data_IF_082993620689
#
_entry.id   IF_082993620689
#
_cell.length_a   1.000
_cell.length_b   1.000
_cell.length_c   1.000
_cell.angle_alpha   90.00
_cell.angle_beta   90.00
_cell.angle_gamma   90.00
#
_symmetry.space_group_name_H-M   'P 1'
#
loop_
_entity.id
_entity.type
_entity.pdbx_description
1 polymer ?
#
# COMPACT_ATOMS: atom_id res chain seq x y z
N UNK A 1 14.04 11.03 -13.39
CA UNK A 1 12.88 11.75 -12.88
C UNK A 1 12.56 11.69 -14.37
N UNK A 2 11.57 11.56 -14.27
CA UNK A 2 10.09 11.52 -15.27
C UNK A 2 8.64 12.46 -15.19
N UNK A 3 8.31 12.88 -16.04
CA UNK A 3 7.05 13.65 -16.21
C UNK A 3 6.09 12.16 -16.44
N UNK A 4 4.83 12.30 -15.69
CA UNK A 4 3.80 11.67 -14.96
C UNK A 4 2.56 11.92 -15.63
N UNK A 5 1.32 11.65 -15.74
CA UNK A 5 0.17 11.87 -16.00
C UNK A 5 -0.85 11.32 -15.20
N UNK A 6 -1.89 12.08 -14.05
CA UNK A 6 -2.88 11.51 -13.53
C UNK A 6 -4.23 11.06 -14.90
N UNK A 7 -3.83 9.43 -14.35
CA UNK A 7 -5.04 8.61 -15.09
C UNK A 7 -5.94 9.22 -14.39
N UNK A 8 -6.32 8.56 -13.35
CA UNK A 8 -6.88 7.95 -12.53
C UNK A 8 -7.28 8.99 -10.90
N UNK A 9 -7.84 8.95 -10.54
CA UNK A 9 -8.38 9.71 -8.82
C UNK A 9 -9.60 9.05 -8.71
N UNK A 10 -9.40 8.22 -7.46
CA UNK A 10 -10.65 7.05 -6.81
C UNK A 10 -10.31 7.70 -5.55
N UNK A 11 -11.47 7.84 -4.92
CA UNK A 11 -11.49 7.84 -3.06
C UNK A 11 -11.29 6.53 -2.36
N UNK A 12 -10.77 6.38 -2.03
CA UNK A 12 -10.81 5.42 -1.19
C UNK A 12 -11.75 5.01 0.14
N UNK A 13 -11.11 6.23 0.98
CA UNK A 13 -11.52 6.61 2.25
C UNK A 13 -12.05 7.81 2.28
N UNK A 14 -12.39 8.37 3.05
CA UNK A 14 -12.88 9.77 4.18
C UNK A 14 -11.34 11.13 3.80
N UNK A 15 -10.37 10.30 3.87
CA UNK A 15 -9.20 10.93 3.79
C UNK A 15 -7.69 10.57 3.19
N UNK A 16 -8.32 9.53 2.61
CA UNK A 16 -7.32 8.40 1.42
C UNK A 16 -7.90 8.54 0.31
N UNK A 17 -6.67 9.16 -1.08
CA UNK A 17 -7.47 9.06 -2.31
C UNK A 17 -6.10 8.01 -3.43
N UNK A 18 -6.23 7.29 -4.14
CA UNK A 18 -5.99 6.28 -4.66
C UNK A 18 -5.91 7.47 -6.51
N UNK A 19 -4.35 7.37 -6.52
CA UNK A 19 -3.83 8.42 -7.66
C UNK A 19 -3.51 6.98 -8.91
N UNK A 20 -4.25 6.95 -9.79
CA UNK A 20 -3.21 6.32 -10.53
C UNK A 20 -2.32 7.27 -12.32
N UNK A 21 -1.20 7.01 -11.92
CA UNK A 21 0.09 7.74 -12.73
C UNK A 21 0.15 7.12 -14.06
N UNK A 22 0.58 7.80 -15.24
CA UNK A 22 1.10 7.30 -16.44
C UNK A 22 2.40 7.90 -16.83
N UNK A 23 3.53 6.97 -16.96
CA UNK A 23 4.65 7.71 -17.37
C UNK A 23 4.17 8.45 -19.03
N UNK A 24 4.88 9.95 -19.32
CA UNK A 24 4.10 10.43 -20.71
C UNK A 24 5.28 9.55 -21.76
N UNK A 25 6.95 9.12 -20.97
CA UNK A 25 7.61 8.52 -22.13
C UNK A 25 8.03 7.38 -21.72
N UNK A 26 8.84 6.41 -20.93
CA UNK A 26 9.02 5.55 -20.97
C UNK A 26 8.55 4.92 -20.25
N UNK A 27 7.89 3.61 -19.78
CA UNK A 27 7.50 2.78 -18.86
C UNK A 27 8.46 2.48 -17.64
N UNK A 28 7.72 2.79 -16.28
CA UNK A 28 8.69 2.97 -15.13
C UNK A 28 8.78 1.43 -14.97
N UNK A 29 10.54 0.76 -14.78
CA UNK A 29 10.48 -0.48 -14.15
C UNK A 29 10.70 0.10 -12.56
N UNK A 30 10.24 -0.79 -11.90
CA UNK A 30 9.96 -0.73 -10.29
C UNK A 30 9.72 -2.20 -9.42
N UNK A 31 10.19 -2.40 -8.44
CA UNK A 31 10.04 -3.35 -7.39
C UNK A 31 9.10 -3.41 -6.55
N UNK A 32 7.97 -4.31 -6.54
CA UNK A 32 6.80 -4.34 -5.76
C UNK A 32 7.18 -3.82 -4.04
N UNK A 33 7.27 -2.65 -3.60
CA UNK A 33 7.07 -2.02 -2.16
C UNK A 33 8.13 -1.03 -2.12
N UNK A 34 8.76 -0.46 -3.41
CA UNK A 34 9.65 0.50 -4.04
C UNK A 34 8.63 1.81 -3.22
N UNK A 35 9.30 2.92 -3.50
CA UNK A 35 8.46 4.38 -3.41
C UNK A 35 8.76 5.26 -4.56
N UNK A 36 8.17 6.38 -4.67
CA UNK A 36 8.92 7.66 -5.76
C UNK A 36 8.39 9.01 -4.64
N UNK A 37 9.10 9.67 -4.95
CA UNK A 37 9.13 10.99 -4.79
C UNK A 37 8.45 11.73 -5.98
N UNK A 38 7.31 12.56 -5.30
CA UNK A 38 6.69 13.77 -5.97
C UNK A 38 7.48 15.30 -6.04
N UNK A 39 7.93 15.57 -6.58
CA UNK A 39 8.16 17.02 -6.85
C UNK A 39 7.33 18.13 -6.41
N UNK A 40 7.69 19.03 -5.90
CA UNK A 40 7.37 20.42 -5.82
C UNK A 40 7.63 21.39 -6.58
N UNK A 41 6.77 22.37 -6.64
CA UNK A 41 7.14 23.32 -7.64
C UNK A 41 7.94 24.74 -6.45
N UNK A 42 7.83 24.53 -5.10
CA UNK A 42 8.29 25.25 -3.98
C UNK A 42 9.69 24.37 -3.72
N UNK A 43 10.44 23.42 -4.43
CA UNK A 43 11.50 22.34 -4.45
C UNK A 43 11.44 21.60 -3.19
N UNK A 44 10.29 21.11 -2.51
CA UNK A 44 10.13 20.22 -1.70
C UNK A 44 9.77 18.96 -2.61
N UNK A 45 9.75 17.69 -1.52
CA UNK A 45 9.88 16.46 -2.13
C UNK A 45 8.49 15.72 -0.93
N UNK A 46 7.80 14.66 -1.70
CA UNK A 46 7.03 14.00 -0.99
C UNK A 46 7.16 12.11 -1.34
N UNK A 47 7.62 11.65 -0.59
CA UNK A 47 7.64 10.27 -0.84
C UNK A 47 6.24 9.73 -0.77
N UNK A 48 6.07 8.71 -1.42
CA UNK A 48 4.73 7.96 -1.48
C UNK A 48 5.12 6.21 -2.27
N UNK A 49 5.09 5.35 -1.37
CA UNK A 49 5.41 4.48 -1.83
C UNK A 49 3.73 4.04 -3.21
N UNK A 50 5.19 2.90 -4.08
CA UNK A 50 3.96 2.36 -5.16
C UNK A 50 3.32 1.47 -4.69
N UNK A 51 1.55 1.35 -4.72
CA UNK A 51 0.52 1.36 -4.09
C UNK A 51 0.07 -0.66 -4.97
N UNK A 52 0.69 -0.64 -6.20
CA UNK A 52 0.70 -1.60 -7.48
C UNK A 52 1.75 -2.24 -7.59
N UNK A 53 1.56 -3.65 -7.29
CA UNK A 53 2.62 -4.76 -8.15
C UNK A 53 3.05 -4.14 -9.84
N UNK A 54 4.31 -4.03 -10.46
CA UNK A 54 4.22 -3.75 -11.84
C UNK A 54 3.30 -4.66 -12.70
N UNK A 55 2.52 -3.73 -13.48
CA UNK A 55 1.40 -4.16 -14.00
C UNK A 55 1.97 -4.23 -16.08
N UNK A 56 0.97 -4.46 -16.75
CA UNK A 56 1.56 -4.66 -18.20
C UNK A 56 0.98 -3.20 -18.99
N UNK A 57 -0.38 -2.69 -18.09
CA UNK A 57 -0.65 -1.39 -18.10
C UNK A 57 0.51 -0.45 -18.45
N UNK A 58 1.75 -0.81 -17.30
CA UNK A 58 2.39 0.52 -16.89
C UNK A 58 1.62 1.31 -15.91
N UNK A 59 0.78 1.42 -15.60
CA UNK A 59 0.01 2.40 -14.47
C UNK A 59 0.66 2.06 -13.14
N UNK A 60 0.92 3.45 -12.83
CA UNK A 60 1.67 3.66 -11.14
C UNK A 60 0.28 3.92 -9.81
N UNK A 61 0.39 3.20 -9.25
CA UNK A 61 -0.92 3.65 -7.70
C UNK A 61 -0.65 4.18 -6.96
N UNK A 62 -0.93 5.10 -6.11
CA UNK A 62 -0.27 5.64 -4.99
C UNK A 62 -1.84 5.71 -4.12
N UNK A 63 -1.54 5.61 -2.52
CA UNK A 63 -2.11 5.86 -1.96
C UNK A 63 -1.87 6.94 -0.61
N UNK A 64 -2.23 8.09 -1.22
CA UNK A 64 -2.35 9.59 -0.72
C UNK A 64 -3.17 10.00 0.68
N UNK A 65 -2.92 9.77 1.58
CA UNK A 65 -3.70 10.42 2.83
C UNK A 65 -3.78 12.06 2.92
N UNK A 66 -4.70 12.16 3.48
CA UNK A 66 -4.77 14.02 3.77
C UNK A 66 -4.38 14.10 4.73
N UNK A 67 -3.04 15.04 4.55
CA UNK A 67 -2.65 15.67 6.05
C UNK A 67 -2.95 17.21 5.77
N UNK A 68 -2.98 17.66 6.83
CA UNK A 68 -3.42 19.44 7.12
C UNK A 68 -2.23 20.10 7.08
N UNK A 69 -2.20 20.94 5.90
CA UNK A 69 -0.99 21.82 5.06
C UNK A 69 0.37 20.76 4.57
N UNK A 70 0.25 19.52 4.49
CA UNK A 70 0.64 18.58 3.29
C UNK A 70 1.13 19.38 2.11
N UNK A 71 0.34 20.41 1.78
CA UNK A 71 0.57 21.09 0.34
C UNK A 71 0.02 20.08 -0.55
N UNK A 72 0.84 19.46 -0.83
CA UNK A 72 0.46 18.32 -2.27
C UNK A 72 -0.84 17.25 -1.69
N UNK A 73 -1.14 16.71 -0.77
CA UNK A 73 -1.75 15.77 -0.03
C UNK A 73 -3.56 16.58 -0.15
N UNK A 74 -3.45 18.33 0.35
CA UNK A 74 -4.76 18.89 -0.41
C UNK A 74 -4.75 19.18 -1.79
N UNK A 75 -3.58 19.76 -2.19
CA UNK A 75 -3.59 19.84 -3.71
C UNK A 75 -4.48 18.63 -4.57
N UNK A 76 -4.01 16.95 -3.78
CA UNK A 76 -4.72 15.81 -4.15
C UNK A 76 -6.14 16.06 -3.96
N UNK A 77 -6.56 16.73 -2.78
CA UNK A 77 -8.31 16.25 -2.73
C UNK A 77 -9.20 17.51 -3.16
N UNK A 78 -8.46 19.04 -4.01
CA UNK A 78 -8.83 19.85 -4.12
C UNK A 78 -9.03 20.57 -5.37
N UNK A 79 -7.62 20.77 -6.06
CA UNK A 79 -7.38 21.01 -7.60
C UNK A 79 -6.45 19.76 -8.25
N UNK A 80 -6.27 19.15 -7.86
CA UNK A 80 -5.35 18.06 -9.12
C UNK A 80 -6.61 17.77 -9.62
N UNK A 81 -6.78 17.25 -11.01
CA UNK A 81 -7.46 16.79 -12.14
C UNK A 81 -6.78 15.52 -13.01
N UNK A 82 -7.48 14.56 -13.37
CA UNK A 82 -7.25 14.15 -14.39
C UNK A 82 -6.31 14.72 -15.84
N UNK A 83 -5.82 14.14 -16.32
CA UNK A 83 -4.48 14.79 -17.26
C UNK A 83 -3.31 15.75 -16.51
N UNK A 84 -3.34 16.16 -15.31
CA UNK A 84 -2.13 16.59 -15.01
C UNK A 84 -0.99 16.26 -15.34
N UNK A 85 -0.10 17.08 -15.23
CA UNK A 85 1.49 16.77 -15.40
C UNK A 85 2.13 16.50 -14.00
N UNK A 86 2.54 15.69 -12.94
CA UNK A 86 3.92 15.60 -11.96
C UNK A 86 4.86 15.08 -12.27
N UNK A 87 6.27 16.02 -11.64
CA UNK A 87 7.13 15.27 -11.86
C UNK A 87 7.40 14.56 -10.97
N UNK A 88 8.09 13.63 -11.30
CA UNK A 88 8.48 12.38 -9.92
C UNK A 88 9.78 12.34 -10.39
N UNK A 89 10.88 11.64 -9.10
CA UNK A 89 11.91 10.90 -9.05
C UNK A 89 11.93 9.15 -8.72
N UNK A 90 12.26 8.55 -9.28
CA UNK A 90 11.50 7.12 -9.45
C UNK A 90 12.47 6.02 -10.09
N UNK A 91 12.64 4.79 -9.86
CA UNK A 91 11.59 4.09 -8.11
C UNK A 91 13.54 4.47 -7.40
N UNK A 92 12.91 4.67 -5.76
CA UNK A 92 13.34 4.31 -4.82
C UNK A 92 13.16 3.52 -3.79
N UNK A 93 13.84 3.28 -2.80
CA UNK A 93 13.92 2.68 -1.57
C UNK A 93 14.24 1.09 -1.92
N UNK A 94 14.38 0.27 -0.49
CA UNK A 94 15.32 -1.09 -0.92
C UNK A 94 14.01 -1.91 0.25
N UNK A 95 12.96 -1.65 0.02
CA UNK A 95 11.71 -2.34 1.36
C UNK A 95 11.10 -3.37 -0.32
N UNK A 96 11.84 -3.95 0.01
CA UNK A 96 11.23 -5.18 -1.69
C UNK A 96 11.05 -6.65 -1.20
N UNK A 97 10.57 -7.64 -1.59
CA UNK A 97 10.28 -9.08 -1.15
C UNK A 97 11.78 -9.44 -1.65
N UNK A 98 12.53 -10.28 -0.72
CA UNK A 98 13.55 -11.08 -1.09
C UNK A 98 13.02 -12.17 -1.82
N UNK A 99 13.63 -12.27 -2.82
CA UNK A 99 13.25 -13.44 -4.32
C UNK A 99 13.73 -14.57 -3.62
N UNK A 100 14.94 -14.73 -3.04
CA UNK A 100 15.86 -16.25 -2.90
C UNK A 100 15.48 -17.20 -1.47
N UNK A 101 14.55 -16.80 -0.65
CA UNK A 101 13.62 -17.03 0.56
C UNK A 101 12.40 -17.70 0.73
N UNK A 102 12.20 -18.87 0.99
CA UNK A 102 11.20 -19.36 1.12
C UNK A 102 10.61 -19.67 2.66
N UNK A 103 11.04 -18.87 3.69
CA UNK A 103 10.78 -18.36 4.77
C UNK A 103 9.28 -18.12 4.94
N UNK A 104 8.48 -18.35 6.04
CA UNK A 104 7.46 -17.46 6.34
C UNK A 104 7.31 -16.17 6.06
N UNK A 105 6.57 -15.48 5.93
CA UNK A 105 6.77 -14.00 5.63
C UNK A 105 5.65 -13.00 6.48
N UNK A 106 5.97 -12.55 7.55
CA UNK A 106 5.08 -11.42 8.28
C UNK A 106 5.14 -9.98 7.67
N UNK A 107 4.01 -9.49 7.48
CA UNK A 107 3.60 -8.17 6.92
C UNK A 107 3.20 -7.59 7.91
N UNK A 108 3.38 -6.48 8.25
CA UNK A 108 2.64 -5.43 9.32
C UNK A 108 2.32 -3.79 8.53
N UNK A 109 0.89 -3.56 8.52
CA UNK A 109 0.83 -1.92 7.76
C UNK A 109 0.21 -1.04 9.22
N UNK A 110 0.20 0.00 8.95
CA UNK A 110 -0.60 0.85 9.79
C UNK A 110 -1.01 1.77 8.84
N UNK A 111 -2.68 1.98 8.68
CA UNK A 111 -2.98 3.66 8.14
C UNK A 111 -2.63 2.76 6.17
N UNK A 112 -2.08 4.19 5.64
CA UNK A 112 -1.79 3.95 4.59
C UNK A 112 -0.07 3.46 4.17
N UNK A 113 0.29 2.46 5.30
CA UNK A 113 1.58 1.90 5.24
C UNK A 113 1.38 0.81 4.62
N UNK A 114 -0.17 0.54 4.26
CA UNK A 114 -0.63 -0.78 3.51
C UNK A 114 -0.34 -1.04 1.95
N UNK A 115 -0.38 0.62 1.49
CA UNK A 115 0.05 0.52 0.31
C UNK A 115 1.33 0.21 -0.52
N UNK A 116 2.60 0.15 0.25
CA UNK A 116 3.75 -1.00 -0.51
C UNK A 116 3.60 -2.34 -0.25
N UNK A 117 2.75 -2.50 0.95
CA UNK A 117 2.19 -4.09 1.03
C UNK A 117 1.54 -4.33 -0.03
N UNK A 118 0.37 -4.12 -0.10
CA UNK A 118 -0.65 -4.08 -1.49
C UNK A 118 0.56 -4.41 -2.40
N UNK A 119 1.19 -3.82 -3.38
CA UNK A 119 2.22 -4.20 -4.12
C UNK A 119 3.08 -5.78 -4.01
N UNK A 120 3.26 -5.70 -2.98
CA UNK A 120 3.77 -7.02 -2.34
C UNK A 120 2.87 -8.03 -2.68
N UNK A 121 2.21 -8.26 -2.10
CA UNK A 121 0.84 -9.28 -1.84
C UNK A 121 0.26 -8.93 -3.37
N UNK A 122 0.34 -8.19 -3.89
CA UNK A 122 0.07 -8.57 -5.83
C UNK A 122 0.86 -9.26 -6.51
N UNK A 123 2.26 -8.95 -6.17
CA UNK A 123 3.34 -9.45 -6.70
C UNK A 123 3.00 -10.72 -6.19
N UNK A 124 3.01 -11.14 -5.10
CA UNK A 124 3.24 -12.81 -4.59
C UNK A 124 1.90 -13.54 -5.04
N UNK A 125 0.64 -12.67 -5.17
CA UNK A 125 -0.41 -13.56 -6.13
C UNK A 125 0.19 -14.03 -7.51
N UNK A 126 0.88 -13.32 -8.44
CA UNK A 126 0.94 -13.79 -9.28
C UNK A 126 2.57 -14.72 -9.59
N UNK A 127 3.09 -14.71 -8.59
CA UNK A 127 4.32 -15.67 -8.53
C UNK A 127 3.86 -16.90 -8.00
N UNK A 128 2.83 -16.98 -7.40
CA UNK A 128 2.06 -17.91 -6.40
C UNK A 128 1.35 -18.73 -7.16
N UNK A 129 0.39 -18.28 -8.48
CA UNK A 129 -0.42 -18.71 -9.05
C UNK A 129 -0.39 -20.44 -9.32
N UNK A 130 0.70 -20.42 -9.92
CA UNK A 130 1.11 -21.88 -10.19
C UNK A 130 2.22 -22.69 -9.42
N UNK A 131 2.46 -22.27 -8.44
CA UNK A 131 3.36 -23.07 -7.19
C UNK A 131 2.16 -23.56 -6.37
N UNK A 132 3.15 -24.95 -5.96
CA UNK A 132 2.34 -25.79 -5.57
C UNK A 132 1.83 -25.86 -4.26
N UNK A 133 3.43 -25.49 -3.65
CA UNK A 133 3.54 -25.09 -2.38
C UNK A 133 3.71 -23.81 -1.62
N UNK A 134 3.38 -22.39 -1.93
CA UNK A 134 3.59 -21.46 -1.49
C UNK A 134 3.88 -21.23 -0.69
N UNK A 135 5.05 -20.04 -0.31
CA UNK A 135 5.43 -19.87 1.26
C UNK A 135 4.44 -19.09 2.07
N UNK A 136 4.25 -19.33 3.38
CA UNK A 136 2.86 -18.83 4.25
C UNK A 136 3.29 -17.15 4.18
N UNK A 137 2.11 -16.19 4.03
CA UNK A 137 2.33 -15.12 4.41
C UNK A 137 1.31 -14.40 5.31
N UNK A 138 1.74 -14.20 6.47
CA UNK A 138 0.67 -13.32 6.77
C UNK A 138 0.58 -11.86 6.98
N UNK A 139 -0.57 -11.23 6.87
CA UNK A 139 -0.67 -9.50 7.31
C UNK A 139 -1.30 -9.17 8.41
N UNK A 140 -1.03 -8.10 9.41
CA UNK A 140 -1.34 -7.53 10.44
C UNK A 140 -1.51 -5.98 9.36
N UNK A 141 -2.84 -5.56 9.52
CA UNK A 141 -3.22 -4.58 9.14
C UNK A 141 -3.95 -3.69 10.59
N UNK A 142 -3.28 -2.61 10.60
CA UNK A 142 -3.47 -1.62 11.81
C UNK A 142 -3.89 -0.29 11.46
N UNK A 143 -5.59 -0.14 11.69
CA UNK A 143 -6.03 0.58 11.55
C UNK A 143 -6.49 1.65 13.27
N UNK A 144 -7.40 3.08 12.98
CA UNK A 144 -8.26 3.37 14.64
C UNK A 144 -9.45 2.72 14.33
N UNK A 145 -10.36 2.94 13.30
CA UNK A 145 -11.68 2.25 13.14
C UNK A 145 -11.55 1.51 12.00
N UNK A 146 -12.85 0.76 11.63
CA UNK A 146 -13.19 -0.14 10.61
C UNK A 146 -12.94 0.90 8.95
N UNK A 147 -13.58 1.85 8.86
CA UNK A 147 -13.46 3.01 7.90
C UNK A 147 -11.98 3.47 7.62
N UNK A 148 -11.10 3.06 8.44
CA UNK A 148 -9.70 3.27 7.81
C UNK A 148 -8.97 2.15 7.25
N UNK A 149 -9.90 0.85 7.45
CA UNK A 149 -9.48 -0.25 6.27
C UNK A 149 -9.73 0.07 4.97
N UNK A 150 -9.16 1.01 4.63
CA UNK A 150 -10.08 1.35 3.22
C UNK A 150 -10.16 0.27 2.11
N UNK A 151 -9.50 -0.94 1.88
CA UNK A 151 -9.42 -1.60 1.06
C UNK A 151 -9.46 -3.13 1.52
N UNK A 152 -10.19 -3.42 2.67
CA UNK A 152 -10.21 -4.87 3.59
C UNK A 152 -11.04 -5.40 2.85
N UNK A 153 -12.13 -5.46 2.02
CA UNK A 153 -12.95 -6.39 1.40
C UNK A 153 -11.51 -7.04 0.23
N UNK A 154 -10.73 -6.30 -0.44
CA UNK A 154 -10.22 -7.08 -1.36
C UNK A 154 -8.68 -7.91 -0.44
N UNK A 155 -8.46 -7.22 0.70
CA UNK A 155 -7.85 -7.91 1.10
C UNK A 155 -8.57 -9.46 1.81
N UNK A 156 -9.91 -9.31 2.34
CA UNK A 156 -10.34 -10.61 2.73
C UNK A 156 -10.75 -11.68 1.07
N UNK A 157 -10.73 -10.91 0.44
CA UNK A 157 -10.46 -11.80 -1.15
C UNK A 157 -9.39 -12.48 -0.92
N UNK A 158 -8.63 -12.58 -0.88
CA UNK A 158 -7.04 -12.44 -0.70
C UNK A 158 -6.79 -13.70 0.26
N UNK A 159 -6.98 -13.62 1.48
CA UNK A 159 -7.02 -14.55 2.44
C UNK A 159 -8.55 -15.85 2.17
N UNK A 160 -8.84 -16.04 1.03
CA UNK A 160 -9.37 -17.08 0.71
C UNK A 160 -7.90 -18.22 -0.29
N UNK A 161 -6.88 -17.85 -0.12
CA UNK A 161 -6.09 -18.39 -0.32
C UNK A 161 -5.58 -19.09 0.39
N UNK A 162 -5.20 -20.50 0.83
CA UNK A 162 -4.53 -20.93 1.46
C UNK A 162 -3.44 -21.28 2.56
N UNK A 163 -2.50 -19.85 1.70
CA UNK A 163 -1.08 -19.69 1.96
C UNK A 163 -0.90 -18.11 2.72
N UNK A 164 -1.98 -17.59 2.70
CA UNK A 164 -2.30 -15.85 3.52
C UNK A 164 -3.04 -15.68 3.99
N UNK A 165 -2.70 -15.59 5.60
CA UNK A 165 -3.92 -15.09 6.10
C UNK A 165 -3.63 -13.79 6.95
N UNK A 166 -4.73 -12.93 6.96
CA UNK A 166 -5.13 -11.61 7.12
C UNK A 166 -5.82 -11.21 8.54
N UNK A 167 -5.17 -10.70 10.08
CA UNK A 167 -5.72 -10.04 10.52
C UNK A 167 -5.44 -8.65 10.59
N UNK A 168 -7.40 -8.21 10.65
CA UNK A 168 -7.77 -6.74 10.98
C UNK A 168 -6.90 -6.13 12.91
N UNK A 169 -6.61 -5.51 12.89
CA UNK A 169 -5.90 -4.49 14.26
C UNK A 169 -6.51 -3.03 14.55
N UNK A 170 -7.93 -3.03 15.59
CA UNK A 170 -8.34 -1.84 15.51
C UNK A 170 -8.07 -0.78 16.98
N UNK A 171 -7.57 0.26 17.05
CA UNK A 171 -6.83 1.04 18.19
C UNK A 171 -8.30 1.57 19.02
N UNK A 172 -9.28 1.52 18.12
CA UNK A 172 -9.91 2.87 18.55
C UNK A 172 -11.67 2.20 18.05
N UNK A 173 -11.49 0.56 18.32
CA UNK A 173 -12.62 -0.31 17.70
C UNK A 173 -14.19 0.50 18.71
N UNK A 174 -15.20 0.30 18.02
CA UNK A 174 -16.34 0.06 18.91
C UNK A 174 -16.56 -0.61 19.81
N UNK A 175 -16.44 -0.71 20.90
CA UNK A 175 -17.22 -1.85 21.59
C UNK A 175 -17.88 -3.08 21.30
N UNK A 176 -19.06 -2.88 20.22
CA UNK A 176 -19.73 -3.18 19.96
C UNK A 176 -19.03 -4.51 18.91
N UNK A 177 -17.46 -4.24 18.02
CA UNK A 177 -16.91 -4.45 16.96
C UNK A 177 -16.56 -6.16 17.80
N UNK A 178 -16.87 -7.01 17.24
CA UNK A 178 -16.76 -8.26 17.21
C UNK A 178 -15.84 -9.22 16.17
N UNK A 179 -15.88 -8.37 15.14
CA UNK A 179 -15.32 -8.64 13.87
C UNK A 179 -13.27 -8.85 13.81
N UNK A 180 -12.85 -7.47 14.05
CA UNK A 180 -11.50 -7.25 14.49
C UNK A 180 -11.11 -6.96 15.76
N UNK A 181 -10.10 -7.50 15.75
CA UNK A 181 -8.95 -7.91 17.42
C UNK A 181 -8.68 -6.01 17.39
N UNK A 182 -8.58 -5.81 18.97
CA UNK A 182 -8.53 -4.68 19.45
C UNK A 182 -7.26 -4.20 19.77
N UNK A 183 -6.66 -3.20 19.75
CA UNK A 183 -5.37 -2.82 20.28
C UNK A 183 -4.38 -2.34 19.10
N UNK A 184 -3.32 -1.93 19.65
CA UNK A 184 -2.08 -1.62 18.69
C UNK A 184 -1.70 -3.33 17.90
N UNK A 185 -1.39 -2.39 16.74
CA UNK A 185 -0.97 -3.71 15.70
C UNK A 185 0.20 -4.66 16.32
N UNK A 186 1.24 -3.49 16.59
CA UNK A 186 2.56 -4.21 17.19
C UNK A 186 2.13 -5.28 18.19
N UNK A 187 1.58 -5.09 19.36
CA UNK A 187 1.34 -5.82 20.50
C UNK A 187 0.66 -6.88 19.87
N UNK A 188 -0.71 -6.62 19.32
CA UNK A 188 -1.14 -8.20 18.49
C UNK A 188 0.14 -8.89 17.65
N UNK A 189 1.19 -8.94 17.18
CA UNK A 189 2.26 -9.15 16.27
C UNK A 189 2.81 -9.76 17.53
N UNK A 190 3.39 -8.94 18.27
CA UNK A 190 4.05 -9.84 19.21
C UNK A 190 3.34 -10.65 20.29
N UNK A 191 2.06 -10.80 20.39
CA UNK A 191 1.61 -11.71 21.50
C UNK A 191 1.38 -13.28 20.75
N UNK A 192 1.14 -12.57 19.49
CA UNK A 192 0.80 -14.18 18.85
C UNK A 192 1.98 -15.15 17.80
N UNK A 193 3.29 -13.91 18.16
CA UNK A 193 4.67 -14.17 17.84
C UNK A 193 5.70 -14.46 19.13
N UNK A 194 5.62 -14.72 19.98
CA UNK A 194 6.21 -14.50 21.53
C UNK A 194 8.02 -14.67 21.11
N UNK A 195 8.40 -15.58 20.11
CA UNK A 195 9.72 -15.54 19.70
C UNK A 195 10.63 -14.69 19.02
N UNK A 196 9.54 -13.21 18.37
CA UNK A 196 10.33 -12.10 17.56
C UNK A 196 11.06 -11.65 18.49
N UNK A 197 11.07 -11.45 20.15
CA UNK A 197 11.85 -11.12 20.98
C UNK A 197 13.47 -10.85 20.76
#
# INVERSE_FOLDING_TARGET
>A
RLTVRVERLQRLAADVMGLSLRPEEEPLAWLPGQYLDVLLDDGRRRAFSIANAPRPDGLIELHVRKVSGGGFSEHVFSTLQLGMPLQIEAPLGTFVPRADSDRPMLLVAGGTGFAPIKAIIEHLLRQFAERPAPRPVQLYWGARAPADLYLEPLVQEWALRSWFDYQAVLSEADATDRWHRHGLVHEAVLADHPDLT
#
